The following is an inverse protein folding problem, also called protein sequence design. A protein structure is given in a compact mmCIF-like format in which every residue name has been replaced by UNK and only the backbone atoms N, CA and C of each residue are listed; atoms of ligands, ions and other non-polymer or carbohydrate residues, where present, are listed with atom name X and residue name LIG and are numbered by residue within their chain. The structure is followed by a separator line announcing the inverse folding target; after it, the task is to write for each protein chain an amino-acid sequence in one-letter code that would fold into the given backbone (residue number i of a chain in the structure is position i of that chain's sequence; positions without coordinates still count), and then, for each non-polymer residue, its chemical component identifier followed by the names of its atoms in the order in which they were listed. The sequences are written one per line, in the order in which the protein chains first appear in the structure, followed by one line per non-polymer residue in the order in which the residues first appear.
data_IF_512581303085
#
_entry.id   IF_512581303085
#
_cell.length_a   1.000
_cell.length_b   1.000
_cell.length_c   1.000
_cell.angle_alpha   90.00
_cell.angle_beta   90.00
_cell.angle_gamma   90.00
#
_symmetry.space_group_name_H-M   'P 1'
#
loop_
_entity.id
_entity.type
_entity.pdbx_description
1 polymer ?
2 polymer ?
3 non-polymer ?
#
loop_
_entity_poly.entity_id
_entity_poly.type
_entity_poly.pdbx_seq_one_letter_code
_entity_poly.pdbx_strand_id
2 'polydeoxyribonucleotide' '(DA)(DT)(DT)(DT)(DT)(DC)(DA)(DA)(DT)(DT)' ?
#
# COMPACT_ATOMS: atom_id res chain seq x y z
N UNK A 1 -31.01 13.40 -9.41
CA UNK A 1 -31.86 12.32 -8.83
C UNK A 1 -31.69 11.04 -9.65
N UNK A 2 -30.52 10.46 -9.63
CA UNK A 2 -30.30 9.21 -10.41
C UNK A 2 -30.59 8.00 -9.54
N UNK A 3 -31.19 6.98 -10.10
CA UNK A 3 -31.51 5.77 -9.30
C UNK A 3 -30.21 5.08 -8.86
N UNK A 4 -30.19 4.54 -7.68
CA UNK A 4 -28.96 3.85 -7.20
C UNK A 4 -28.71 2.58 -8.02
N UNK A 5 -27.47 2.23 -8.24
CA UNK A 5 -27.09 1.03 -9.03
C UNK A 5 -27.55 -0.28 -8.38
N UNK A 6 -27.95 -1.24 -9.16
CA UNK A 6 -28.39 -2.53 -8.57
C UNK A 6 -27.19 -3.47 -8.42
N UNK A 7 -26.24 -3.36 -9.30
CA UNK A 7 -25.04 -4.25 -9.20
C UNK A 7 -24.29 -3.94 -7.90
N UNK A 8 -24.43 -2.75 -7.38
CA UNK A 8 -23.72 -2.42 -6.11
C UNK A 8 -23.20 -0.98 -6.19
N UNK A 9 -22.55 -0.53 -5.14
CA UNK A 9 -21.99 0.85 -5.08
C UNK A 9 -20.81 1.05 -6.04
N UNK A 10 -20.64 2.24 -6.55
CA UNK A 10 -19.52 2.48 -7.50
C UNK A 10 -18.20 2.46 -6.73
N UNK A 11 -18.22 1.96 -5.52
CA UNK A 11 -16.97 1.91 -4.72
C UNK A 11 -16.13 0.71 -5.18
N UNK A 12 -16.58 0.02 -6.19
CA UNK A 12 -15.82 -1.17 -6.68
C UNK A 12 -14.61 -0.69 -7.50
N UNK A 13 -13.53 -1.43 -7.47
CA UNK A 13 -12.34 -1.01 -8.24
C UNK A 13 -12.38 -1.69 -9.62
N UNK A 14 -12.28 -0.92 -10.67
CA UNK A 14 -12.33 -1.52 -12.03
C UNK A 14 -11.18 -2.53 -12.19
N UNK A 15 -11.42 -3.63 -12.86
CA UNK A 15 -10.40 -4.69 -13.08
C UNK A 15 -9.29 -4.24 -14.03
N UNK A 16 -9.60 -3.37 -14.96
CA UNK A 16 -8.56 -2.89 -15.90
C UNK A 16 -7.52 -2.05 -15.15
N UNK A 17 -7.96 -1.20 -14.27
CA UNK A 17 -6.99 -0.36 -13.51
C UNK A 17 -6.13 -1.26 -12.63
N UNK A 18 -6.72 -2.21 -11.96
CA UNK A 18 -5.93 -3.13 -11.09
C UNK A 18 -4.93 -3.90 -11.94
N UNK A 19 -5.37 -4.45 -13.04
CA UNK A 19 -4.44 -5.24 -13.89
C UNK A 19 -3.42 -4.30 -14.54
N UNK A 20 -3.84 -3.14 -14.95
CA UNK A 20 -2.89 -2.19 -15.59
C UNK A 20 -1.81 -1.77 -14.59
N UNK A 21 -2.20 -1.40 -13.40
CA UNK A 21 -1.20 -0.99 -12.38
C UNK A 21 -0.33 -2.19 -11.98
N UNK A 22 -0.94 -3.32 -11.80
CA UNK A 22 -0.18 -4.54 -11.41
C UNK A 22 0.27 -5.28 -12.67
N UNK A 23 0.14 -4.67 -13.81
CA UNK A 23 0.54 -5.36 -15.07
C UNK A 23 2.02 -5.77 -14.98
N UNK A 24 2.65 -5.54 -13.85
CA UNK A 24 4.08 -5.93 -13.69
C UNK A 24 4.94 -5.13 -14.66
N UNK A 25 4.89 -3.83 -14.56
CA UNK A 25 5.72 -2.98 -15.48
C UNK A 25 6.49 -1.94 -14.65
N UNK A 26 7.64 -1.54 -15.11
CA UNK A 26 8.45 -0.53 -14.37
C UNK A 26 8.08 0.87 -14.85
N UNK A 27 7.82 1.75 -13.93
CA UNK A 27 7.43 3.14 -14.29
C UNK A 27 5.91 3.21 -14.36
N UNK A 28 5.30 3.98 -13.49
CA UNK A 28 3.82 4.10 -13.51
C UNK A 28 3.40 5.27 -12.60
N UNK A 29 3.05 6.38 -13.18
CA UNK A 29 2.63 7.55 -12.37
C UNK A 29 1.18 7.35 -11.92
N UNK A 30 0.66 8.26 -11.15
CA UNK A 30 -0.74 8.12 -10.66
C UNK A 30 -0.92 6.74 -10.03
N UNK A 31 0.05 6.28 -9.28
CA UNK A 31 -0.08 4.94 -8.63
C UNK A 31 -1.30 4.93 -7.72
N UNK A 32 -1.74 3.77 -7.33
CA UNK A 32 -2.93 3.67 -6.45
C UNK A 32 -2.50 3.15 -5.08
N UNK A 33 -3.11 3.65 -4.03
CA UNK A 33 -2.76 3.19 -2.66
C UNK A 33 -3.95 2.46 -2.04
N UNK A 34 -3.79 1.21 -1.73
CA UNK A 34 -4.91 0.44 -1.11
C UNK A 34 -4.56 0.18 0.36
N UNK A 35 -5.52 0.35 1.24
CA UNK A 35 -5.24 0.11 2.68
C UNK A 35 -6.38 -0.70 3.29
N UNK A 36 -6.09 -1.44 4.33
CA UNK A 36 -7.16 -2.25 4.99
C UNK A 36 -6.77 -2.50 6.44
N UNK A 37 -7.47 -1.89 7.36
CA UNK A 37 -7.14 -2.07 8.80
C UNK A 37 -8.23 -2.92 9.47
N UNK A 38 -7.85 -3.82 10.32
CA UNK A 38 -8.84 -4.68 11.02
C UNK A 38 -8.67 -4.54 12.52
N UNK A 39 -9.68 -4.91 13.28
CA UNK A 39 -9.58 -4.79 14.76
C UNK A 39 -9.55 -6.20 15.38
N UNK A 40 -8.63 -6.44 16.28
CA UNK A 40 -8.55 -7.79 16.89
C UNK A 40 -9.69 -7.95 17.90
N UNK A 41 -10.44 -9.02 17.81
CA UNK A 41 -11.57 -9.23 18.75
C UNK A 41 -11.38 -10.55 19.51
N UNK A 42 -10.90 -10.48 20.72
CA UNK A 42 -10.70 -11.72 21.53
C UNK A 42 -9.90 -12.72 20.70
N UNK A 43 -8.90 -12.28 19.99
CA UNK A 43 -8.08 -13.20 19.16
C UNK A 43 -8.72 -13.35 17.77
N UNK A 44 -9.90 -12.81 17.59
CA UNK A 44 -10.57 -12.91 16.26
C UNK A 44 -10.42 -11.58 15.52
N UNK A 45 -9.76 -11.58 14.40
CA UNK A 45 -9.58 -10.32 13.64
C UNK A 45 -10.82 -10.05 12.79
N UNK A 46 -11.57 -9.04 13.16
CA UNK A 46 -12.79 -8.71 12.38
C UNK A 46 -12.52 -7.48 11.52
N UNK A 47 -12.28 -7.67 10.25
CA UNK A 47 -12.00 -6.52 9.36
C UNK A 47 -13.31 -5.82 9.01
N UNK A 48 -13.26 -4.56 8.71
CA UNK A 48 -14.51 -3.81 8.36
C UNK A 48 -14.50 -3.49 6.86
N UNK A 49 -15.57 -3.79 6.18
CA UNK A 49 -15.64 -3.49 4.72
C UNK A 49 -15.58 -1.98 4.50
N UNK A 50 -16.23 -1.22 5.32
CA UNK A 50 -16.22 0.26 5.16
C UNK A 50 -14.79 0.76 5.32
N UNK A 51 -14.03 0.16 6.20
CA UNK A 51 -12.62 0.60 6.40
C UNK A 51 -11.82 0.34 5.12
N UNK A 52 -12.10 -0.72 4.43
CA UNK A 52 -11.36 -1.02 3.18
C UNK A 52 -11.57 0.10 2.17
N UNK A 53 -10.52 0.60 1.58
CA UNK A 53 -10.67 1.71 0.60
C UNK A 53 -9.33 1.96 -0.10
N UNK A 54 -9.26 2.96 -0.94
CA UNK A 54 -7.98 3.24 -1.65
C UNK A 54 -7.84 4.75 -1.85
N UNK A 55 -6.65 5.22 -2.09
CA UNK A 55 -6.44 6.68 -2.30
C UNK A 55 -5.59 6.91 -3.56
N UNK A 56 -5.65 8.08 -4.11
CA UNK A 56 -4.85 8.37 -5.34
C UNK A 56 -3.56 9.10 -4.96
N UNK A 57 -2.47 8.78 -5.62
CA UNK A 57 -1.18 9.45 -5.28
C UNK A 57 -1.03 10.72 -6.14
N UNK A 58 -2.08 11.13 -6.80
CA UNK A 58 -1.99 12.35 -7.64
C UNK A 58 -2.84 13.46 -7.02
N UNK A 59 -2.21 14.38 -6.32
CA UNK A 59 -2.97 15.50 -5.69
C UNK A 59 -2.28 16.82 -5.99
N UNK A 60 -2.79 17.58 -6.93
CA UNK A 60 -2.17 18.88 -7.28
C UNK A 60 -3.19 19.99 -7.04
N UNK A 61 -2.74 21.16 -6.66
CA UNK A 61 -3.67 22.29 -6.39
C UNK A 61 -2.99 23.30 -5.46
N UNK A 62 -2.15 24.15 -6.01
CA UNK A 62 -1.46 25.16 -5.16
C UNK A 62 -2.46 26.20 -4.66
N UNK A 63 -3.62 26.26 -5.28
CA UNK A 63 -4.63 27.26 -4.85
C UNK A 63 -5.01 26.99 -3.39
N UNK A 64 -5.02 25.75 -2.98
CA UNK A 64 -5.38 25.44 -1.58
C UNK A 64 -4.12 25.45 -0.70
N UNK A 65 -2.97 25.48 -1.32
CA UNK A 65 -1.71 25.49 -0.52
C UNK A 65 -1.44 24.09 0.05
N UNK A 66 -2.05 23.09 -0.53
CA UNK A 66 -1.84 21.71 -0.03
C UNK A 66 -0.64 21.08 -0.74
N UNK A 67 0.30 20.56 0.01
CA UNK A 67 1.50 19.95 -0.62
C UNK A 67 1.52 18.44 -0.32
N UNK A 68 1.86 17.65 -1.30
CA UNK A 68 1.89 16.17 -1.09
C UNK A 68 1.75 15.46 -2.43
N UNK A 69 2.32 14.30 -2.55
CA UNK A 69 2.25 13.54 -3.83
C UNK A 69 1.85 12.09 -3.54
N UNK A 70 2.65 11.39 -2.79
CA UNK A 70 2.31 9.98 -2.50
C UNK A 70 1.02 9.90 -1.71
N UNK A 71 0.12 9.05 -2.13
CA UNK A 71 -1.18 8.90 -1.43
C UNK A 71 -0.93 8.48 0.01
N UNK A 72 0.22 7.92 0.29
CA UNK A 72 0.51 7.49 1.67
C UNK A 72 0.31 8.66 2.62
N UNK A 73 0.74 9.83 2.22
CA UNK A 73 0.56 11.00 3.10
C UNK A 73 -0.93 11.25 3.30
N UNK A 74 -1.71 11.15 2.27
CA UNK A 74 -3.17 11.39 2.42
C UNK A 74 -3.75 10.41 3.44
N UNK A 75 -3.36 9.17 3.36
CA UNK A 75 -3.88 8.16 4.32
C UNK A 75 -3.41 8.53 5.73
N UNK A 76 -2.31 9.19 5.85
CA UNK A 76 -1.80 9.56 7.19
C UNK A 76 -2.87 10.39 7.89
N UNK A 77 -3.50 11.29 7.18
CA UNK A 77 -4.58 12.12 7.81
C UNK A 77 -5.79 11.22 8.09
N UNK A 78 -5.94 10.15 7.36
CA UNK A 78 -7.10 9.25 7.60
C UNK A 78 -6.89 8.47 8.91
N UNK A 79 -5.65 8.21 9.27
CA UNK A 79 -5.38 7.45 10.54
C UNK A 79 -6.05 8.16 11.72
N UNK A 80 -5.76 9.42 11.95
CA UNK A 80 -6.37 10.17 13.08
C UNK A 80 -7.90 10.19 12.97
N UNK A 81 -8.41 10.17 11.78
CA UNK A 81 -9.90 10.15 11.64
C UNK A 81 -10.45 8.90 12.33
N UNK A 82 -9.81 7.77 12.14
CA UNK A 82 -10.30 6.51 12.78
C UNK A 82 -10.14 6.62 14.29
N UNK A 83 -9.23 7.43 14.76
CA UNK A 83 -9.03 7.58 16.22
C UNK A 83 -8.79 6.21 16.84
N UNK A 84 -7.78 5.52 16.40
CA UNK A 84 -7.48 4.17 16.96
C UNK A 84 -7.00 4.32 18.41
N UNK A 85 -7.38 3.42 19.27
CA UNK A 85 -6.95 3.53 20.69
C UNK A 85 -5.72 2.63 20.92
N UNK A 86 -4.78 3.10 21.71
CA UNK A 86 -3.54 2.32 22.02
C UNK A 86 -3.81 1.07 22.88
N UNK A 87 -4.92 1.05 23.56
CA UNK A 87 -5.24 -0.12 24.42
C UNK A 87 -5.65 -1.31 23.54
N UNK A 88 -5.97 -1.05 22.30
CA UNK A 88 -6.37 -2.16 21.39
C UNK A 88 -5.29 -2.37 20.32
N UNK A 89 -5.23 -3.54 19.75
CA UNK A 89 -4.21 -3.80 18.69
C UNK A 89 -4.88 -3.75 17.32
N UNK A 90 -4.35 -2.95 16.42
CA UNK A 90 -4.93 -2.85 15.07
C UNK A 90 -3.89 -3.23 14.02
N UNK A 91 -4.28 -3.96 13.01
CA UNK A 91 -3.30 -4.35 11.96
C UNK A 91 -3.60 -3.54 10.69
N UNK A 92 -2.78 -2.57 10.39
CA UNK A 92 -3.02 -1.75 9.18
C UNK A 92 -1.99 -2.12 8.12
N UNK A 93 -2.43 -2.67 7.01
CA UNK A 93 -1.49 -3.05 5.92
C UNK A 93 -1.77 -2.19 4.68
N UNK A 94 -0.75 -1.63 4.11
CA UNK A 94 -0.94 -0.79 2.89
C UNK A 94 -0.36 -1.51 1.68
N UNK A 95 -1.12 -1.61 0.63
CA UNK A 95 -0.63 -2.29 -0.61
C UNK A 95 -0.44 -1.24 -1.70
N UNK A 96 0.78 -0.96 -2.08
CA UNK A 96 1.00 0.07 -3.14
C UNK A 96 1.90 -0.49 -4.24
N UNK A 97 1.91 0.14 -5.37
CA UNK A 97 2.76 -0.38 -6.47
C UNK A 97 4.21 -0.38 -6.02
N UNK A 98 4.65 0.69 -5.40
CA UNK A 98 6.06 0.73 -4.92
C UNK A 98 6.08 0.83 -3.40
N UNK A 99 7.00 0.15 -2.77
CA UNK A 99 7.10 0.25 -1.29
C UNK A 99 8.05 1.40 -0.90
N UNK A 100 9.14 1.59 -1.64
CA UNK A 100 10.14 2.65 -1.32
C UNK A 100 9.60 4.06 -1.58
N UNK A 101 10.12 5.04 -0.90
CA UNK A 101 9.63 6.42 -1.11
C UNK A 101 10.77 7.41 -0.92
N UNK A 102 10.69 8.56 -1.55
CA UNK A 102 11.78 9.56 -1.40
C UNK A 102 11.58 10.35 -0.11
N UNK A 103 12.58 11.08 0.33
CA UNK A 103 12.45 11.86 1.58
C UNK A 103 11.80 13.23 1.30
N UNK A 104 10.83 13.26 0.43
CA UNK A 104 10.15 14.55 0.12
C UNK A 104 9.54 15.12 1.41
N UNK A 105 8.95 14.29 2.22
CA UNK A 105 8.34 14.78 3.48
C UNK A 105 7.39 13.73 4.03
N UNK A 106 6.88 12.87 3.19
CA UNK A 106 5.94 11.82 3.66
C UNK A 106 6.71 10.75 4.44
N UNK A 107 7.92 10.47 4.03
CA UNK A 107 8.72 9.43 4.73
C UNK A 107 8.93 9.85 6.19
N UNK A 108 8.91 11.13 6.46
CA UNK A 108 9.11 11.60 7.86
C UNK A 108 7.79 11.50 8.64
N UNK A 109 6.70 11.82 8.01
CA UNK A 109 5.39 11.74 8.74
C UNK A 109 5.07 10.30 9.10
N UNK A 110 5.33 9.38 8.21
CA UNK A 110 5.05 7.95 8.50
C UNK A 110 5.99 7.47 9.61
N UNK A 111 7.22 7.90 9.59
CA UNK A 111 8.18 7.46 10.64
C UNK A 111 7.72 7.98 12.01
N UNK A 112 7.22 9.17 12.06
CA UNK A 112 6.75 9.73 13.36
C UNK A 112 5.55 8.93 13.85
N UNK A 113 4.68 8.54 12.97
CA UNK A 113 3.49 7.76 13.39
C UNK A 113 3.94 6.43 14.03
N UNK A 114 4.85 5.74 13.40
CA UNK A 114 5.33 4.46 13.99
C UNK A 114 6.02 4.73 15.32
N UNK A 115 6.82 5.75 15.39
CA UNK A 115 7.53 6.07 16.65
C UNK A 115 6.51 6.50 17.72
N UNK A 116 5.55 7.30 17.34
CA UNK A 116 4.53 7.76 18.32
C UNK A 116 3.49 6.65 18.55
N UNK A 117 3.26 5.84 17.56
CA UNK A 117 2.24 4.74 17.71
C UNK A 117 2.93 3.38 17.55
N UNK A 118 3.71 2.98 18.52
CA UNK A 118 4.40 1.66 18.42
C UNK A 118 3.38 0.54 18.67
N UNK A 119 2.25 0.87 19.23
CA UNK A 119 1.22 -0.19 19.51
C UNK A 119 0.48 -0.55 18.22
N UNK A 120 0.95 -0.08 17.10
CA UNK A 120 0.27 -0.40 15.80
C UNK A 120 1.24 -1.15 14.89
N UNK A 121 0.75 -2.14 14.19
CA UNK A 121 1.65 -2.91 13.29
C UNK A 121 1.46 -2.41 11.85
N UNK A 122 2.53 -1.98 11.22
CA UNK A 122 2.42 -1.47 9.83
C UNK A 122 3.13 -2.42 8.86
N UNK A 123 2.44 -2.86 7.85
CA UNK A 123 3.07 -3.77 6.86
C UNK A 123 2.82 -3.21 5.46
N UNK A 124 3.87 -3.07 4.67
CA UNK A 124 3.70 -2.52 3.30
C UNK A 124 4.12 -3.56 2.27
N UNK A 125 3.33 -3.72 1.23
CA UNK A 125 3.68 -4.71 0.18
C UNK A 125 4.34 -3.97 -0.99
N UNK A 126 5.53 -4.41 -1.36
CA UNK A 126 6.26 -3.74 -2.47
C UNK A 126 5.93 -4.42 -3.79
N UNK A 127 5.14 -3.79 -4.60
CA UNK A 127 4.82 -4.39 -5.92
C UNK A 127 5.88 -3.97 -6.94
N UNK A 128 6.49 -2.84 -6.73
CA UNK A 128 7.53 -2.33 -7.67
C UNK A 128 8.64 -1.61 -6.90
N UNK A 129 9.75 -1.34 -7.55
CA UNK A 129 10.85 -0.65 -6.84
C UNK A 129 10.94 0.81 -7.32
N UNK A 130 10.62 1.73 -6.46
CA UNK A 130 10.71 3.16 -6.82
C UNK A 130 11.91 3.74 -6.10
N UNK A 131 13.09 3.34 -6.47
CA UNK A 131 14.25 3.91 -5.76
C UNK A 131 14.73 5.14 -6.51
N UNK A 132 15.93 5.13 -6.98
CA UNK A 132 16.47 6.32 -7.72
C UNK A 132 17.99 6.28 -7.70
N UNK A 133 18.61 7.40 -7.99
CA UNK A 133 20.10 7.46 -7.99
C UNK A 133 20.63 6.67 -6.78
N UNK A 134 21.91 6.43 -6.73
CA UNK A 134 22.56 5.68 -5.62
C UNK A 134 22.12 6.18 -4.24
N UNK A 135 21.84 7.44 -4.11
CA UNK A 135 21.40 7.98 -2.79
C UNK A 135 20.18 7.21 -2.29
N UNK A 136 19.55 6.47 -3.16
CA UNK A 136 18.35 5.70 -2.73
C UNK A 136 18.74 4.69 -1.64
N UNK A 137 20.00 4.40 -1.50
CA UNK A 137 20.43 3.41 -0.48
C UNK A 137 20.01 3.92 0.92
N UNK A 138 20.31 5.15 1.23
CA UNK A 138 19.91 5.70 2.54
C UNK A 138 18.39 5.84 2.61
N UNK A 139 17.78 6.20 1.51
CA UNK A 139 16.29 6.37 1.51
C UNK A 139 15.62 5.09 1.98
N UNK A 140 15.98 3.96 1.43
CA UNK A 140 15.36 2.68 1.87
C UNK A 140 15.69 2.41 3.33
N UNK A 141 16.91 2.63 3.71
CA UNK A 141 17.29 2.39 5.13
C UNK A 141 16.55 3.39 6.02
N UNK A 142 16.37 4.59 5.55
CA UNK A 142 15.65 5.60 6.39
C UNK A 142 14.22 5.14 6.64
N UNK A 143 13.52 4.73 5.61
CA UNK A 143 12.12 4.26 5.80
C UNK A 143 12.13 2.91 6.53
N UNK A 144 13.02 2.04 6.15
CA UNK A 144 13.08 0.70 6.80
C UNK A 144 13.39 0.88 8.29
N UNK A 145 13.91 2.00 8.67
CA UNK A 145 14.23 2.22 10.10
C UNK A 145 12.96 1.99 10.95
N UNK A 146 11.86 2.51 10.53
CA UNK A 146 10.60 2.31 11.30
C UNK A 146 9.71 1.29 10.57
N UNK A 147 9.82 1.22 9.27
CA UNK A 147 9.00 0.25 8.49
C UNK A 147 9.79 -1.02 8.22
N UNK A 148 10.35 -1.63 9.23
CA UNK A 148 11.14 -2.87 9.01
C UNK A 148 10.21 -4.00 8.54
N UNK A 149 9.19 -3.66 7.80
CA UNK A 149 8.26 -4.70 7.30
C UNK A 149 8.01 -4.48 5.80
N UNK A 150 8.84 -5.06 4.96
CA UNK A 150 8.64 -4.89 3.50
C UNK A 150 8.58 -6.26 2.83
N UNK A 151 7.54 -6.52 2.07
CA UNK A 151 7.42 -7.84 1.40
C UNK A 151 6.89 -7.64 -0.03
N UNK A 152 7.29 -8.48 -0.94
CA UNK A 152 6.83 -8.35 -2.34
C UNK A 152 5.49 -9.08 -2.50
N UNK A 153 4.57 -8.52 -3.24
CA UNK A 153 3.25 -9.19 -3.41
C UNK A 153 3.46 -10.58 -4.03
N UNK A 154 2.79 -11.57 -3.51
CA UNK A 154 2.95 -12.95 -4.05
C UNK A 154 1.72 -13.32 -4.88
N UNK A 155 1.74 -14.44 -5.54
CA UNK A 155 0.58 -14.87 -6.37
C UNK A 155 -0.69 -14.86 -5.51
N UNK A 156 -0.60 -15.38 -4.33
CA UNK A 156 -1.80 -15.40 -3.44
C UNK A 156 -2.25 -13.96 -3.14
N UNK A 157 -1.32 -13.08 -2.92
CA UNK A 157 -1.69 -11.68 -2.62
C UNK A 157 -2.41 -11.07 -3.82
N UNK A 158 -1.94 -11.33 -5.01
CA UNK A 158 -2.61 -10.77 -6.22
C UNK A 158 -4.03 -11.31 -6.31
N UNK A 159 -4.20 -12.60 -6.16
CA UNK A 159 -5.57 -13.19 -6.22
C UNK A 159 -6.43 -12.62 -5.10
N UNK A 160 -5.90 -12.54 -3.91
CA UNK A 160 -6.68 -11.99 -2.77
C UNK A 160 -7.00 -10.52 -3.02
N UNK A 161 -6.08 -9.79 -3.60
CA UNK A 161 -6.33 -8.36 -3.88
C UNK A 161 -7.47 -8.21 -4.90
N UNK A 162 -7.52 -9.07 -5.88
CA UNK A 162 -8.61 -8.96 -6.89
C UNK A 162 -9.98 -9.16 -6.23
N UNK A 163 -10.16 -10.23 -5.53
CA UNK A 163 -11.47 -10.47 -4.87
C UNK A 163 -11.65 -9.47 -3.72
N UNK A 164 -10.58 -9.08 -3.10
CA UNK A 164 -10.70 -8.11 -1.97
C UNK A 164 -11.03 -6.71 -2.51
N UNK A 165 -10.37 -6.28 -3.55
CA UNK A 165 -10.64 -4.93 -4.10
C UNK A 165 -11.58 -5.02 -5.30
N UNK A 166 -11.57 -6.10 -6.01
CA UNK A 166 -12.45 -6.23 -7.21
C UNK A 166 -13.48 -7.35 -6.96
N UNK A 167 -14.73 -7.07 -7.16
CA UNK A 167 -15.76 -8.11 -6.94
C UNK A 167 -16.79 -8.05 -8.08
N UNK A 168 -16.43 -8.57 -9.23
CA UNK A 168 -17.37 -8.56 -10.38
C UNK A 168 -17.88 -9.96 -10.64
N UNK A 169 -19.16 -10.14 -10.72
CA UNK A 169 -19.72 -11.50 -10.97
C UNK A 169 -19.57 -11.84 -12.45
N UNK A 170 -19.04 -13.00 -12.75
CA UNK A 170 -18.85 -13.39 -14.17
C UNK A 170 -17.48 -12.92 -14.66
N UNK A 171 -16.69 -12.36 -13.78
CA UNK A 171 -15.33 -11.89 -14.19
C UNK A 171 -14.27 -12.50 -13.27
N UNK A 172 -13.74 -13.65 -13.63
CA UNK A 172 -12.72 -14.35 -12.80
C UNK A 172 -11.33 -13.71 -12.94
N UNK A 173 -10.53 -13.82 -11.91
CA UNK A 173 -9.17 -13.22 -11.98
C UNK A 173 -8.26 -14.11 -12.83
N UNK A 174 -7.48 -13.54 -13.70
CA UNK A 174 -6.57 -14.37 -14.54
C UNK A 174 -5.12 -14.06 -14.14
N UNK A 175 -4.52 -14.89 -13.33
CA UNK A 175 -3.10 -14.71 -12.89
C UNK A 175 -2.12 -14.74 -14.06
N UNK A 176 -1.06 -13.96 -13.98
CA UNK A 176 -0.07 -13.94 -15.08
C UNK A 176 1.24 -14.58 -14.61
N UNK A 177 1.93 -15.28 -15.47
CA UNK A 177 3.20 -15.93 -15.06
C UNK A 177 4.32 -14.89 -14.98
N UNK A 178 4.33 -14.10 -13.95
CA UNK A 178 5.41 -13.07 -13.82
C UNK A 178 5.77 -12.88 -12.34
N UNK A 179 4.99 -13.44 -11.45
CA UNK A 179 5.28 -13.29 -10.00
C UNK A 179 6.55 -14.07 -9.64
N UNK A 180 6.70 -15.23 -10.20
CA UNK A 180 7.89 -16.05 -9.88
C UNK A 180 9.16 -15.35 -10.33
N UNK A 181 9.19 -14.91 -11.55
CA UNK A 181 10.41 -14.19 -12.05
C UNK A 181 10.51 -12.83 -11.38
N UNK A 182 9.44 -12.10 -11.31
CA UNK A 182 9.48 -10.77 -10.66
C UNK A 182 9.82 -10.91 -9.17
N UNK A 183 9.18 -11.83 -8.50
CA UNK A 183 9.47 -12.03 -7.07
C UNK A 183 10.93 -12.41 -6.88
N UNK A 184 11.44 -13.29 -7.71
CA UNK A 184 12.86 -13.70 -7.57
C UNK A 184 13.77 -12.50 -7.88
N UNK A 185 13.47 -11.76 -8.90
CA UNK A 185 14.33 -10.58 -9.23
C UNK A 185 14.19 -9.53 -8.14
N UNK A 186 12.97 -9.18 -7.79
CA UNK A 186 12.77 -8.17 -6.71
C UNK A 186 13.26 -8.73 -5.38
N UNK A 187 13.00 -9.98 -5.12
CA UNK A 187 13.44 -10.59 -3.82
C UNK A 187 14.96 -10.46 -3.69
N UNK A 188 15.67 -10.73 -4.75
CA UNK A 188 17.16 -10.62 -4.69
C UNK A 188 17.55 -9.17 -4.45
N UNK A 189 16.90 -8.25 -5.12
CA UNK A 189 17.25 -6.82 -4.93
C UNK A 189 16.74 -6.36 -3.56
N UNK A 190 15.57 -6.80 -3.16
CA UNK A 190 15.02 -6.35 -1.85
C UNK A 190 15.94 -6.79 -0.72
N UNK A 191 16.32 -8.04 -0.69
CA UNK A 191 17.22 -8.53 0.38
C UNK A 191 18.62 -7.95 0.19
N UNK A 192 19.04 -7.80 -1.03
CA UNK A 192 20.40 -7.25 -1.29
C UNK A 192 20.52 -5.85 -0.68
N UNK A 193 19.50 -5.06 -0.78
CA UNK A 193 19.56 -3.69 -0.20
C UNK A 193 19.72 -3.79 1.32
N UNK A 194 18.96 -4.64 1.95
CA UNK A 194 19.06 -4.79 3.42
C UNK A 194 20.36 -5.52 3.79
N UNK A 195 20.82 -6.38 2.95
CA UNK A 195 22.06 -7.14 3.23
C UNK A 195 23.21 -6.16 3.50
N UNK A 196 23.11 -4.97 2.95
CA UNK A 196 24.20 -3.96 3.18
C UNK A 196 24.38 -3.74 4.68
N UNK A 197 23.30 -3.75 5.42
CA UNK A 197 23.41 -3.55 6.89
C UNK A 197 24.16 -4.74 7.51
N UNK A 198 23.93 -5.93 7.01
CA UNK A 198 24.62 -7.12 7.57
C UNK A 198 26.13 -6.95 7.42
N UNK A 199 26.58 -6.43 6.32
CA UNK A 199 28.04 -6.23 6.12
C UNK A 199 28.50 -5.00 6.91
#
# INVERSE_FOLDING_TARGET
MEASPASGPRHLMDPHIFTSNFNNGIGRHKTYLCYEVERLDNGTSVKMDQHRGFLHNQAKNLNSGFYGRHAQLRFLDLVPSLQLDPAQIYRVTWFISWSPCFSWGCAGEVRAFLQENTHVRLRIFAARIYDYDPLYKEALQMLRDAGAQVSIMTYDEFKHCWDTFVDHQGQPFQPWDGLDEHSQALSGRLRAILQNQGN
#
